data_IF_829364344311
#
_entry.id   IF_829364344311
#
_cell.length_a   1.000
_cell.length_b   1.000
_cell.length_c   1.000
_cell.angle_alpha   90.00
_cell.angle_beta   90.00
_cell.angle_gamma   90.00
#
_symmetry.space_group_name_H-M   'P 1'
#
loop_
_entity.id
_entity.type
_entity.pdbx_description
1 polymer ?
#
# COMPACT_ATOMS: atom_id res chain seq x y z
N UNK A 1 11.72 0.99 -11.79
CA UNK A 1 12.36 2.27 -11.77
C UNK A 1 11.66 2.66 -10.49
N UNK A 2 12.32 2.89 -9.32
CA UNK A 2 12.24 3.66 -7.83
C UNK A 2 12.32 5.06 -7.58
N UNK A 3 11.24 5.97 -7.11
CA UNK A 3 10.97 7.14 -6.26
C UNK A 3 10.42 7.06 -5.48
N UNK A 4 11.60 7.73 -4.66
CA UNK A 4 11.70 8.10 -3.66
C UNK A 4 10.75 9.39 -3.25
N UNK A 5 9.55 9.66 -2.40
CA UNK A 5 8.66 10.27 -2.38
C UNK A 5 8.96 11.31 -0.92
N UNK A 6 8.85 10.36 0.38
CA UNK A 6 9.11 10.20 1.68
C UNK A 6 9.72 9.54 2.34
N UNK A 7 10.29 10.08 3.74
CA UNK A 7 10.91 8.71 4.03
C UNK A 7 10.61 8.48 5.79
N UNK A 8 8.61 8.77 6.20
CA UNK A 8 8.66 8.94 7.42
C UNK A 8 7.65 7.57 8.11
N UNK A 9 7.81 7.68 9.07
CA UNK A 9 6.77 6.86 9.80
C UNK A 9 5.65 7.29 9.29
N UNK A 10 4.66 6.27 8.89
CA UNK A 10 3.59 6.09 8.85
C UNK A 10 2.31 7.08 9.95
N UNK A 11 2.67 6.95 10.66
CA UNK A 11 2.08 7.88 12.04
C UNK A 11 2.17 9.31 11.80
N UNK A 12 3.47 9.84 10.92
CA UNK A 12 3.83 11.21 10.91
C UNK A 12 3.59 11.38 9.38
N UNK A 13 2.67 10.28 8.85
CA UNK A 13 2.75 10.92 7.54
C UNK A 13 1.08 11.38 7.17
N UNK A 14 1.66 12.76 6.62
CA UNK A 14 0.03 13.65 6.55
C UNK A 14 -0.41 13.90 4.91
N UNK A 15 -1.59 14.86 5.09
CA UNK A 15 -2.55 14.85 4.00
C UNK A 15 -1.23 15.30 2.65
N UNK A 16 -0.48 16.17 3.15
CA UNK A 16 0.67 16.87 1.83
C UNK A 16 1.50 15.67 1.62
N UNK A 17 1.36 14.39 2.67
CA UNK A 17 2.68 13.31 1.57
C UNK A 17 1.75 12.71 0.91
N UNK A 18 0.50 12.42 1.37
CA UNK A 18 -0.38 12.17 0.40
C UNK A 18 -0.74 12.34 -0.92
N UNK A 19 -0.70 14.02 -0.75
CA UNK A 19 -0.81 14.89 -2.22
C UNK A 19 0.31 14.86 -3.22
N UNK A 20 1.46 14.28 -2.30
CA UNK A 20 2.70 14.21 -3.44
C UNK A 20 2.49 12.69 -4.01
N UNK A 21 2.37 11.69 -3.16
CA UNK A 21 2.18 10.31 -3.60
C UNK A 21 1.41 10.08 -4.55
N UNK A 22 0.25 11.16 -5.23
CA UNK A 22 -0.82 10.95 -5.46
C UNK A 22 -0.36 11.91 -6.98
N UNK A 23 0.15 12.63 -6.81
CA UNK A 23 0.49 13.47 -7.83
C UNK A 23 1.69 12.97 -8.58
N UNK A 24 2.95 11.87 -7.98
CA UNK A 24 3.44 11.35 -8.99
C UNK A 24 2.86 10.23 -9.65
N UNK A 25 1.64 9.55 -9.04
CA UNK A 25 1.11 8.65 -9.72
C UNK A 25 -0.10 9.18 -10.74
N UNK A 26 -0.28 10.48 -10.80
CA UNK A 26 -0.89 10.88 -11.83
C UNK A 26 -0.29 11.35 -12.93
N UNK A 27 1.02 11.80 -12.59
CA UNK A 27 1.96 11.97 -13.66
C UNK A 27 2.72 10.58 -14.45
N UNK A 28 2.65 9.70 -13.56
CA UNK A 28 3.66 8.73 -14.82
C UNK A 28 2.68 8.24 -15.25
N UNK A 29 3.68 7.76 -16.80
CA UNK A 29 3.00 6.58 -17.52
C UNK A 29 2.35 5.12 -17.17
N UNK A 30 3.43 5.11 -16.03
CA UNK A 30 3.07 3.69 -15.84
C UNK A 30 1.81 2.80 -14.99
N UNK A 31 1.41 1.76 -15.31
CA UNK A 31 0.14 1.33 -15.53
C UNK A 31 0.13 0.48 -13.93
N UNK A 32 1.65 -0.45 -13.88
CA UNK A 32 1.65 -1.03 -12.57
C UNK A 32 2.74 -0.22 -11.66
N UNK A 33 2.16 -0.47 -10.47
CA UNK A 33 2.86 0.92 -9.08
C UNK A 33 2.38 0.11 -7.76
N UNK A 34 3.29 -0.45 -7.38
CA UNK A 34 4.03 -0.92 -5.72
C UNK A 34 4.40 0.43 -5.05
N UNK A 35 3.80 0.41 -3.76
CA UNK A 35 4.46 1.84 -2.91
C UNK A 35 4.16 1.09 -1.88
N UNK A 36 5.60 1.01 -0.81
CA UNK A 36 5.88 0.89 0.17
C UNK A 36 6.07 2.03 1.14
N UNK A 37 5.42 0.94 2.31
CA UNK A 37 4.59 2.53 2.98
C UNK A 37 4.15 1.94 4.39
N UNK A 38 4.36 2.80 5.24
CA UNK A 38 4.38 2.28 6.89
C UNK A 38 2.55 1.89 7.04
N UNK A 39 2.57 1.03 8.16
CA UNK A 39 1.66 0.03 8.36
C UNK A 39 0.17 1.03 9.10
N UNK A 40 0.93 1.84 9.78
CA UNK A 40 -0.56 2.41 10.75
C UNK A 40 -1.18 3.59 9.70
N UNK A 41 -0.91 3.92 8.61
CA UNK A 41 -2.08 4.91 8.01
C UNK A 41 -1.80 4.19 6.61
N UNK A 42 -1.94 2.90 5.94
CA UNK A 42 -1.51 2.44 4.85
C UNK A 42 -3.46 2.47 4.45
N UNK A 43 -4.24 1.72 5.21
CA UNK A 43 -5.74 2.08 4.74
C UNK A 43 -6.36 3.52 4.09
N UNK A 44 -5.51 3.96 5.18
CA UNK A 44 -5.97 5.51 4.80
C UNK A 44 -5.63 6.44 3.97
N UNK A 45 -4.02 5.86 3.36
CA UNK A 45 -3.73 6.32 2.15
C UNK A 45 -3.94 5.24 0.61
N UNK A 46 -4.53 4.49 1.16
CA UNK A 46 -5.21 3.65 -0.06
C UNK A 46 -6.27 4.23 -0.71
N UNK A 47 -7.59 4.73 0.28
CA UNK A 47 -8.51 5.44 0.29
C UNK A 47 -8.26 6.49 0.02
N UNK A 48 -7.61 7.52 0.17
CA UNK A 48 -6.89 8.95 -0.27
C UNK A 48 -6.73 8.68 -2.10
N UNK A 49 -5.94 8.13 -2.55
CA UNK A 49 -5.15 7.50 -3.68
C UNK A 49 -6.86 7.36 -4.32
N UNK A 50 -7.35 6.11 -4.07
CA UNK A 50 -8.60 5.69 -5.11
C UNK A 50 -9.52 6.86 -5.45
N UNK A 51 -9.93 7.65 -4.16
CA UNK A 51 -10.98 8.73 -4.03
C UNK A 51 -10.09 10.18 -5.21
N UNK A 52 -8.90 9.90 -5.31
CA UNK A 52 -8.61 11.38 -6.26
C UNK A 52 -7.35 11.02 -7.24
N UNK A 53 -7.59 9.97 -7.41
CA UNK A 53 -6.72 9.67 -8.88
C UNK A 53 -7.53 9.66 -10.13
N UNK A 54 -6.58 10.67 -10.93
CA UNK A 54 -7.38 11.52 -12.04
C UNK A 54 -7.41 9.98 -13.24
N UNK A 55 -6.94 9.35 -13.26
CA UNK A 55 -6.33 7.90 -14.42
C UNK A 55 -7.35 6.93 -14.32
N UNK A 56 -7.46 6.57 -15.14
CA UNK A 56 -8.07 4.64 -14.79
C UNK A 56 -6.96 3.93 -15.51
N UNK A 57 -7.10 2.55 -15.28
CA UNK A 57 -6.46 1.74 -15.73
C UNK A 57 -5.32 0.88 -14.84
N UNK A 58 -4.86 1.76 -14.11
CA UNK A 58 -3.61 1.74 -12.97
C UNK A 58 -4.29 1.00 -11.71
N UNK A 59 -2.97 -0.12 -12.14
CA UNK A 59 -3.07 -1.14 -10.80
C UNK A 59 -2.18 -0.67 -9.71
N UNK A 60 -2.52 -0.58 -8.62
CA UNK A 60 -1.79 0.14 -7.78
C UNK A 60 -1.55 -0.77 -6.38
N UNK A 61 -0.37 -0.83 -5.68
CA UNK A 61 -0.34 -2.09 -4.39
C UNK A 61 0.55 -1.26 -3.18
N UNK A 62 -0.23 -1.21 -2.42
CA UNK A 62 0.53 -0.75 -1.18
C UNK A 62 0.71 -1.79 -0.86
N UNK A 63 1.90 -1.84 -0.20
CA UNK A 63 2.87 -2.64 1.21
C UNK A 63 4.12 -2.49 1.93
N UNK A 64 4.16 -2.73 3.06
CA UNK A 64 5.12 -2.85 3.84
C UNK A 64 5.26 -3.89 4.80
N UNK A 65 5.77 -3.72 5.81
CA UNK A 65 5.93 -4.79 6.67
C UNK A 65 5.60 -4.55 8.13
N UNK A 66 5.22 -5.62 8.80
CA UNK A 66 4.48 -5.46 10.00
C UNK A 66 5.80 -5.63 10.90
N UNK A 67 6.71 -6.37 10.57
CA UNK A 67 7.95 -6.30 11.58
C UNK A 67 9.24 -5.90 10.69
N UNK A 68 9.98 -5.07 11.23
CA UNK A 68 11.14 -4.29 10.81
C UNK A 68 12.08 -5.21 10.63
N UNK A 69 12.25 -4.39 8.96
CA UNK A 69 13.74 -4.98 8.28
C UNK A 69 15.55 -5.14 9.47
N UNK A 70 15.33 -3.98 10.54
CA UNK A 70 16.12 -4.32 11.23
C UNK A 70 15.74 -5.32 12.99
N UNK A 71 15.12 -5.85 12.71
CA UNK A 71 14.10 -5.87 14.09
C UNK A 71 14.80 -7.44 14.69
N UNK A 72 14.77 -7.83 15.52
CA UNK A 72 14.97 -8.81 16.53
C UNK A 72 14.56 -10.18 15.48
N UNK A 73 13.77 -10.21 14.74
CA UNK A 73 12.97 -10.95 14.24
C UNK A 73 13.10 -11.41 12.60
N UNK A 74 13.02 -12.13 11.68
CA UNK A 74 12.84 -11.96 10.78
C UNK A 74 11.66 -11.09 10.10
N UNK A 75 11.82 -10.28 9.24
CA UNK A 75 10.92 -9.33 8.91
C UNK A 75 10.01 -9.87 7.44
N UNK A 76 8.94 -9.44 7.39
CA UNK A 76 7.91 -10.11 6.41
C UNK A 76 8.56 -8.94 4.96
N UNK A 77 8.49 -8.34 5.07
CA UNK A 77 8.90 -7.18 4.23
C UNK A 77 9.58 -7.92 2.59
N UNK A 78 10.48 -9.10 2.94
CA UNK A 78 10.75 -9.39 1.82
C UNK A 78 9.43 -10.44 1.01
N UNK A 79 9.02 -10.77 1.84
CA UNK A 79 7.42 -11.53 1.35
C UNK A 79 6.47 -11.26 0.80
N UNK A 80 5.80 -9.94 1.32
CA UNK A 80 5.07 -9.04 1.27
C UNK A 80 5.32 -8.19 -0.32
N UNK A 81 6.45 -8.14 -0.23
CA UNK A 81 7.09 -7.62 -1.80
C UNK A 81 6.98 -8.11 -2.97
N UNK A 82 7.48 -9.66 -2.63
CA UNK A 82 7.45 -10.53 -3.71
C UNK A 82 6.17 -11.08 -4.05
N UNK A 83 5.31 -11.12 -3.01
CA UNK A 83 4.06 -11.17 -3.31
C UNK A 83 3.14 -10.05 -4.29
N UNK A 84 3.98 -9.23 -3.67
CA UNK A 84 2.63 -8.05 -4.67
C UNK A 84 3.35 -7.71 -5.85
N UNK A 85 4.84 -7.86 -6.32
CA UNK A 85 5.03 -8.06 -7.59
C UNK A 85 4.71 -9.18 -8.58
N UNK A 86 4.00 -10.32 -7.98
CA UNK A 86 3.16 -11.30 -8.81
C UNK A 86 2.26 -10.91 -8.62
N UNK A 87 1.55 -10.10 -7.90
CA UNK A 87 -0.29 -9.92 -8.13
C UNK A 87 -0.77 -8.68 -8.28
N UNK A 88 0.61 -7.56 -8.62
CA UNK A 88 0.16 -6.52 -9.64
C UNK A 88 0.27 -6.97 -11.22
N UNK A 89 0.46 -7.93 -11.85
CA UNK A 89 0.71 -8.32 -13.02
C UNK A 89 -0.95 -9.52 -13.41
N UNK A 90 -1.62 -9.92 -12.01
CA UNK A 90 -2.72 -9.84 -12.72
C UNK A 90 -4.26 -9.52 -12.14
N UNK A 91 -4.07 -8.29 -10.95
CA UNK A 91 -5.34 -7.88 -10.98
C UNK A 91 -5.77 -6.72 -11.64
N UNK A 92 -6.70 -6.65 -11.31
CA UNK A 92 -7.65 -5.59 -12.32
C UNK A 92 -6.79 -4.13 -11.88
N UNK A 93 -7.01 -2.77 -12.91
CA UNK A 93 -7.07 -1.69 -12.12
C UNK A 93 -7.80 -1.64 -11.23
N UNK A 94 -7.03 -0.56 -9.81
CA UNK A 94 -7.95 -0.28 -8.91
C UNK A 94 -7.14 -0.22 -7.78
N UNK A 95 -6.82 0.31 -6.88
CA UNK A 95 -5.78 0.55 -5.22
C UNK A 95 -6.34 -0.58 -4.35
N UNK A 96 -4.85 -1.06 -4.11
CA UNK A 96 -4.99 -2.52 -3.30
C UNK A 96 -4.00 -2.13 -2.17
N UNK A 97 -4.11 -2.80 -0.73
CA UNK A 97 -3.34 -3.38 0.28
C UNK A 97 -3.16 -5.13 0.22
N UNK A 98 -1.85 -4.86 -0.04
CA UNK A 98 -1.40 -6.29 0.16
C UNK A 98 -0.20 -6.57 1.16
N UNK A 99 -0.72 -7.21 2.11
CA UNK A 99 0.29 -7.70 3.01
C UNK A 99 -0.08 -9.26 3.93
N UNK A 100 0.91 -9.77 3.69
CA UNK A 100 0.84 -11.01 4.22
C UNK A 100 0.19 -12.63 3.80
N UNK A 101 0.21 -12.22 2.72
CA UNK A 101 -0.29 -13.27 1.59
C UNK A 101 -1.63 -13.38 1.48
N UNK A 102 -2.26 -12.07 1.55
CA UNK A 102 -3.90 -11.41 1.64
C UNK A 102 -3.67 -10.21 0.64
N UNK A 103 -4.54 -10.20 -0.54
CA UNK A 103 -4.95 -9.44 -0.82
C UNK A 103 -6.11 -8.49 -1.00
N UNK A 104 -6.54 -7.26 0.03
CA UNK A 104 -7.60 -6.44 0.06
C UNK A 104 -7.90 -5.36 -1.00
N UNK A 105 -8.92 -5.12 -1.11
CA UNK A 105 -9.49 -3.67 -2.18
C UNK A 105 -9.32 -2.29 -1.09
N UNK A 106 -9.34 -1.26 -1.21
CA UNK A 106 -9.04 0.33 -0.38
C UNK A 106 -10.43 0.06 0.41
N UNK A 107 -11.67 -0.14 -0.05
CA UNK A 107 -12.64 -0.49 0.34
C UNK A 107 -12.85 -1.04 1.68
N UNK A 108 -11.94 -2.46 1.64
CA UNK A 108 -12.24 -3.26 2.81
C UNK A 108 -11.47 -3.53 3.77
N UNK A 109 -10.06 -2.97 3.55
CA UNK A 109 -8.90 -3.32 4.26
C UNK A 109 -8.81 -2.56 5.54
N UNK A 110 -9.02 -2.91 6.36
CA UNK A 110 -8.62 -2.40 8.04
C UNK A 110 -7.67 -2.95 8.86
N UNK A 111 -6.62 -2.47 9.20
CA UNK A 111 -5.36 -2.64 10.46
C UNK A 111 -6.54 -2.85 11.55
N UNK A 112 -6.24 -4.12 12.37
CA UNK A 112 -6.50 -4.63 13.38
C UNK A 112 -5.03 -4.44 14.72
N UNK A 113 -5.74 -3.34 15.23
CA UNK A 113 -4.13 -3.06 15.97
C UNK A 113 -4.08 -3.93 17.24
N UNK A 114 -5.32 -4.48 17.65
CA UNK A 114 -5.35 -5.25 18.87
C UNK A 114 -4.29 -6.75 18.90
N UNK A 115 -4.39 -7.02 17.58
CA UNK A 115 -4.02 -8.63 17.04
C UNK A 115 -2.94 -8.20 15.83
N UNK A 116 -2.57 -7.07 15.33
CA UNK A 116 -1.31 -6.87 14.31
C UNK A 116 -1.80 -7.54 12.91
N UNK A 117 -2.51 -7.35 12.88
CA UNK A 117 -2.51 -7.63 11.67
C UNK A 117 -3.69 -6.97 10.26
N UNK A 118 -3.74 -7.07 9.16
CA UNK A 118 -5.41 -6.22 8.37
C UNK A 118 -6.12 -6.97 8.05
N UNK A 119 -7.47 -6.83 7.87
CA UNK A 119 -8.46 -7.38 7.59
C UNK A 119 -9.35 -6.98 6.86
N UNK A 120 -10.21 -7.68 6.14
CA UNK A 120 -11.52 -6.98 5.57
C UNK A 120 -12.12 -6.60 6.37
N UNK A 121 -12.58 -5.70 5.99
CA UNK A 121 -14.01 -4.94 6.94
C UNK A 121 -15.26 -5.38 6.74
N UNK A 122 -15.48 -6.49 5.37
CA UNK A 122 -16.25 -7.33 5.35
C UNK A 122 -16.18 -8.52 5.42
N UNK A 123 -17.03 -9.05 6.29
CA UNK A 123 -17.50 -10.53 6.70
C UNK A 123 -16.99 -11.63 5.29
N UNK A 124 -15.97 -11.66 5.28
CA UNK A 124 -15.23 -12.67 4.36
C UNK A 124 -14.10 -13.82 5.11
#
# INVERSE_FOLDING_TARGET
MFTEVCMKDSRSLNINDMKKILNHINHTKLKKIIITHGTYTMPDTARYLASNLKKKGQVIILTGSMIPLTGFAPSDAPFNLGYSLSAVKYLLPGVYVCMNGQIFTHQEVAKRISEGKFVSVFNK
#
